data_IF_663017240160
#
_entry.id   IF_663017240160
#
_cell.length_a   1.000
_cell.length_b   1.000
_cell.length_c   1.000
_cell.angle_alpha   90.00
_cell.angle_beta   90.00
_cell.angle_gamma   90.00
#
_symmetry.space_group_name_H-M   'P 1'
#
loop_
_entity.id
_entity.type
_entity.pdbx_description
1 polymer ?
#
# COMPACT_ATOMS: atom_id res chain seq x y z
N UNK A 1 11.36 33.08 -88.55
CA UNK A 1 11.48 32.93 -86.83
C UNK A 1 12.77 32.12 -86.69
N UNK A 2 13.64 32.93 -85.76
CA UNK A 2 14.90 32.63 -85.59
C UNK A 2 15.48 31.88 -84.73
N UNK A 3 16.29 30.54 -85.04
CA UNK A 3 16.83 29.54 -83.88
C UNK A 3 16.39 29.34 -82.50
N UNK A 4 17.20 31.36 -82.34
CA UNK A 4 17.18 31.60 -80.96
C UNK A 4 15.85 32.06 -80.13
N UNK A 5 14.84 32.10 -81.09
CA UNK A 5 13.56 32.37 -80.28
C UNK A 5 13.06 30.92 -79.77
N UNK A 6 13.05 29.96 -80.48
CA UNK A 6 12.78 28.62 -79.98
C UNK A 6 13.08 28.27 -79.18
N UNK A 7 14.55 28.16 -79.18
CA UNK A 7 15.48 28.47 -77.72
C UNK A 7 14.84 28.90 -76.27
N UNK A 8 14.58 29.67 -76.30
CA UNK A 8 14.41 30.83 -75.34
C UNK A 8 12.51 30.44 -74.79
N UNK A 9 11.83 29.79 -75.78
CA UNK A 9 10.11 29.65 -75.09
C UNK A 9 10.94 28.10 -74.88
N UNK A 10 11.79 27.16 -75.24
CA UNK A 10 11.72 26.01 -75.10
C UNK A 10 11.93 25.89 -73.43
N UNK A 11 13.52 27.01 -73.03
CA UNK A 11 14.02 27.23 -71.36
C UNK A 11 12.57 28.06 -70.47
N UNK A 12 11.93 28.53 -71.36
CA UNK A 12 10.46 29.29 -70.33
C UNK A 12 9.72 27.62 -70.20
N UNK A 13 9.52 27.34 -70.72
CA UNK A 13 8.68 25.92 -70.99
C UNK A 13 8.86 24.97 -69.78
N UNK A 14 10.36 24.31 -70.15
CA UNK A 14 11.33 23.45 -69.29
C UNK A 14 11.26 23.96 -67.61
N UNK A 15 11.87 25.45 -67.14
CA UNK A 15 11.54 25.91 -66.03
C UNK A 15 10.39 25.72 -65.31
N UNK A 16 9.32 26.43 -66.10
CA UNK A 16 7.81 26.11 -65.53
C UNK A 16 7.26 24.72 -65.50
N UNK A 17 7.91 23.83 -66.10
CA UNK A 17 7.36 22.87 -65.60
C UNK A 17 8.36 22.20 -63.83
N UNK A 18 9.43 21.93 -64.32
CA UNK A 18 10.18 22.12 -63.04
C UNK A 18 10.20 22.39 -61.85
N UNK A 19 9.60 24.15 -62.23
CA UNK A 19 9.49 24.56 -60.78
C UNK A 19 7.49 24.15 -60.32
N UNK A 20 6.49 23.76 -61.13
CA UNK A 20 5.60 23.11 -60.72
C UNK A 20 5.47 21.97 -60.61
N UNK A 21 6.73 21.02 -61.09
CA UNK A 21 7.13 19.81 -60.04
C UNK A 21 7.41 19.83 -58.98
N UNK A 22 8.24 20.91 -58.83
CA UNK A 22 9.49 21.40 -57.50
C UNK A 22 8.34 21.29 -56.51
N UNK A 23 7.61 22.45 -56.56
CA UNK A 23 6.39 22.89 -55.73
C UNK A 23 5.55 21.95 -55.29
N UNK A 24 4.98 21.31 -56.26
CA UNK A 24 4.21 20.00 -55.93
C UNK A 24 4.62 19.00 -54.76
N UNK A 25 6.13 18.22 -55.21
CA UNK A 25 7.00 17.48 -54.18
C UNK A 25 7.48 18.35 -52.97
N UNK A 26 7.77 19.59 -52.74
CA UNK A 26 8.19 20.16 -51.84
C UNK A 26 7.00 20.38 -50.80
N UNK A 27 5.42 20.66 -51.41
CA UNK A 27 4.41 20.85 -50.48
C UNK A 27 4.16 19.51 -50.19
N UNK A 28 3.93 17.90 -50.79
CA UNK A 28 3.74 16.85 -50.65
C UNK A 28 5.41 16.30 -49.53
N UNK A 29 6.29 16.97 -49.72
CA UNK A 29 7.95 16.33 -48.86
C UNK A 29 7.29 16.83 -47.72
N UNK A 30 6.88 18.19 -47.25
CA UNK A 30 6.86 19.19 -46.89
C UNK A 30 5.84 18.18 -45.60
N UNK A 31 4.15 18.36 -46.31
CA UNK A 31 3.06 17.59 -45.44
C UNK A 31 3.65 16.56 -44.86
N UNK A 32 4.28 15.57 -45.33
CA UNK A 32 4.48 13.94 -45.06
C UNK A 32 5.39 14.31 -43.70
N UNK A 33 6.16 15.26 -43.81
CA UNK A 33 7.67 15.40 -42.68
C UNK A 33 6.69 16.16 -41.65
N UNK A 34 5.63 16.83 -41.61
CA UNK A 34 4.73 17.48 -40.79
C UNK A 34 3.82 16.72 -40.49
N UNK A 35 3.57 15.31 -40.58
CA UNK A 35 2.66 14.63 -40.30
C UNK A 35 3.63 13.84 -39.55
N UNK A 36 4.62 13.02 -39.83
CA UNK A 36 5.68 12.33 -39.30
C UNK A 36 6.14 13.06 -37.95
N UNK A 37 6.19 14.20 -38.14
CA UNK A 37 6.84 15.08 -36.75
C UNK A 37 5.83 15.20 -35.39
N UNK A 38 4.65 15.50 -36.51
CA UNK A 38 3.30 15.49 -35.15
C UNK A 38 3.38 14.21 -34.36
N UNK A 39 3.40 12.81 -35.44
CA UNK A 39 3.19 11.82 -34.88
C UNK A 39 4.12 11.24 -33.94
N UNK A 40 5.49 11.37 -34.10
CA UNK A 40 6.59 11.41 -33.31
C UNK A 40 6.44 11.85 -31.63
N UNK A 41 5.92 13.55 -32.31
CA UNK A 41 6.02 14.20 -30.82
C UNK A 41 4.37 13.97 -30.13
N UNK A 42 3.37 13.08 -30.78
CA UNK A 42 2.46 12.69 -30.34
C UNK A 42 3.13 11.31 -29.22
N UNK A 43 3.99 10.60 -30.45
CA UNK A 43 4.04 9.31 -29.46
C UNK A 43 5.37 9.59 -28.28
N UNK A 44 6.26 10.31 -28.30
CA UNK A 44 6.97 11.04 -27.12
C UNK A 44 6.32 11.34 -25.83
N UNK A 45 5.22 12.21 -26.56
CA UNK A 45 4.00 12.56 -25.53
C UNK A 45 3.61 11.81 -24.60
N UNK A 46 2.61 10.12 -25.13
CA UNK A 46 2.16 9.31 -24.69
C UNK A 46 2.98 8.35 -24.25
N UNK A 47 4.37 8.75 -24.48
CA UNK A 47 5.69 7.52 -23.55
C UNK A 47 5.49 7.80 -22.27
N UNK A 48 6.05 9.33 -22.37
CA UNK A 48 6.28 10.13 -21.26
C UNK A 48 5.35 10.30 -20.22
N UNK A 49 3.53 10.16 -20.84
CA UNK A 49 2.56 9.67 -19.55
C UNK A 49 2.77 8.62 -19.35
N UNK A 50 2.44 7.72 -20.05
CA UNK A 50 2.96 6.31 -19.76
C UNK A 50 3.78 5.67 -18.56
N UNK A 51 5.08 6.67 -18.56
CA UNK A 51 6.20 6.23 -17.83
C UNK A 51 5.26 6.96 -16.37
N UNK A 52 4.81 7.86 -16.87
CA UNK A 52 4.52 8.72 -15.62
C UNK A 52 3.27 8.20 -14.65
N UNK A 53 2.91 7.31 -15.25
CA UNK A 53 1.48 6.68 -14.54
C UNK A 53 1.88 5.13 -14.56
N UNK A 54 3.01 4.87 -15.14
CA UNK A 54 3.80 2.99 -14.16
C UNK A 54 4.46 3.53 -12.90
N UNK A 55 5.33 4.56 -12.54
CA UNK A 55 6.01 5.25 -12.04
C UNK A 55 5.13 5.63 -10.46
N UNK A 56 3.66 6.14 -10.84
CA UNK A 56 2.60 6.31 -10.08
C UNK A 56 1.88 4.95 -9.40
N UNK A 57 1.83 4.15 -10.50
CA UNK A 57 1.10 2.80 -10.05
C UNK A 57 2.40 2.54 -9.09
N UNK A 58 3.79 2.28 -9.62
CA UNK A 58 4.74 1.52 -9.28
C UNK A 58 4.83 2.07 -7.37
N UNK A 59 4.34 3.10 -7.13
CA UNK A 59 4.33 4.39 -5.75
C UNK A 59 3.33 3.75 -5.12
N UNK A 60 2.22 3.61 -5.96
CA UNK A 60 0.94 3.31 -5.28
C UNK A 60 1.06 1.61 -4.69
N UNK A 61 1.66 1.08 -5.43
CA UNK A 61 1.67 -0.78 -5.15
C UNK A 61 2.52 -0.94 -3.76
N UNK A 62 3.74 -0.11 -3.81
CA UNK A 62 4.76 -0.20 -3.19
C UNK A 62 3.76 0.21 -1.57
N UNK A 63 3.29 1.29 -1.48
CA UNK A 63 2.54 2.61 -0.52
C UNK A 63 1.51 1.04 -0.13
N UNK A 64 0.76 0.64 -0.79
CA UNK A 64 -0.30 -0.38 -0.37
C UNK A 64 0.84 -1.84 0.50
N UNK A 65 1.38 -2.09 -0.40
CA UNK A 65 1.94 -3.47 0.14
C UNK A 65 2.88 -2.90 1.69
N UNK A 66 3.06 -1.86 1.78
CA UNK A 66 3.92 -0.97 2.82
C UNK A 66 2.59 -0.99 4.15
N UNK A 67 1.60 -0.80 3.69
CA UNK A 67 0.03 -0.55 4.30
C UNK A 67 -0.23 -2.03 4.55
N UNK A 68 -0.49 -3.00 3.71
CA UNK A 68 -0.61 -4.26 4.16
C UNK A 68 0.23 -4.92 5.09
N UNK A 69 1.58 -5.08 5.30
CA UNK A 69 2.41 -5.43 6.15
C UNK A 69 2.21 -4.69 7.49
N UNK A 70 1.99 -3.30 7.61
CA UNK A 70 1.98 -3.15 8.94
C UNK A 70 0.60 -3.51 9.29
N UNK A 71 -0.66 -3.44 8.40
CA UNK A 71 -1.50 -4.58 9.11
C UNK A 71 -1.13 -5.68 9.67
N UNK A 72 -0.89 -6.45 8.94
CA UNK A 72 -0.80 -7.73 9.21
C UNK A 72 0.01 -7.57 10.31
N UNK A 73 1.23 -7.07 10.75
CA UNK A 73 1.87 -6.95 12.56
C UNK A 73 0.64 -6.52 13.36
N UNK A 74 -0.11 -5.36 13.11
CA UNK A 74 -1.24 -5.06 14.10
C UNK A 74 -2.36 -6.22 14.52
N UNK A 75 -2.63 -7.04 13.20
CA UNK A 75 -3.18 -8.17 13.60
C UNK A 75 -2.64 -9.36 14.57
N UNK A 76 -1.24 -9.30 13.94
CA UNK A 76 -0.64 -10.34 14.45
C UNK A 76 -0.89 -10.00 16.48
N UNK A 77 -0.09 -8.70 16.59
CA UNK A 77 -0.03 -8.16 18.04
C UNK A 77 -1.44 -8.21 18.25
N UNK A 78 -2.54 -7.99 17.70
CA UNK A 78 -3.51 -8.25 18.34
C UNK A 78 -4.06 -9.27 18.80
N UNK A 79 -3.97 -10.42 17.95
CA UNK A 79 -3.78 -11.83 18.30
C UNK A 79 -3.35 -12.42 19.46
N UNK A 80 -2.13 -11.98 19.36
CA UNK A 80 -1.28 -12.26 20.63
C UNK A 80 -1.90 -11.44 21.74
N UNK A 81 -2.56 -10.67 22.27
CA UNK A 81 -3.08 -9.68 23.54
C UNK A 81 -4.36 -10.56 23.54
N UNK A 82 -5.26 -10.68 22.39
CA UNK A 82 -6.68 -11.69 22.86
C UNK A 82 -6.30 -13.85 23.03
N UNK A 83 -5.26 -14.28 22.85
CA UNK A 83 -4.80 -15.18 23.31
C UNK A 83 -4.28 -14.93 25.15
N UNK A 84 -3.30 -13.74 25.44
CA UNK A 84 -3.26 -13.96 26.84
C UNK A 84 -4.54 -13.38 27.36
N UNK A 85 -5.42 -12.68 27.03
CA UNK A 85 -6.49 -12.14 27.76
C UNK A 85 -7.08 -13.63 27.58
N UNK A 86 -7.76 -14.25 26.96
CA UNK A 86 -8.58 -15.77 26.68
C UNK A 86 -7.53 -16.74 27.94
N UNK A 87 -6.66 -16.62 28.03
CA UNK A 87 -5.40 -17.64 29.04
C UNK A 87 -5.78 -16.61 30.50
N UNK A 88 -5.47 -15.83 30.91
CA UNK A 88 -6.54 -15.09 31.84
C UNK A 88 -7.48 -15.56 32.17
N UNK A 89 -8.23 -15.00 31.34
CA UNK A 89 -10.04 -15.79 31.60
C UNK A 89 -10.12 -16.98 32.31
N UNK A 90 -9.07 -17.96 31.23
CA UNK A 90 -9.75 -19.54 31.66
C UNK A 90 -8.90 -19.69 33.37
N UNK A 91 -7.75 -19.25 33.61
CA UNK A 91 -7.48 -19.15 35.15
C UNK A 91 -8.35 -18.73 36.13
N UNK A 92 -8.92 -17.64 35.57
CA UNK A 92 -9.62 -16.59 36.72
C UNK A 92 -11.14 -17.63 36.65
N UNK A 93 -11.56 -18.08 35.88
CA UNK A 93 -12.91 -19.11 35.68
C UNK A 93 -12.37 -20.40 36.65
N UNK A 94 -11.09 -21.30 36.42
CA UNK A 94 -11.19 -21.99 36.84
C UNK A 94 -10.82 -21.74 38.45
N UNK A 95 -10.16 -20.66 39.14
CA UNK A 95 -10.35 -20.17 40.34
C UNK A 95 -11.97 -19.50 40.71
N UNK A 96 -12.51 -19.30 40.10
CA UNK A 96 -14.50 -19.08 40.57
C UNK A 96 -14.57 -20.49 40.88
N UNK A 97 -14.66 -21.11 40.05
CA UNK A 97 -14.96 -22.54 39.66
C UNK A 97 -14.78 -23.47 40.99
N UNK A 98 -13.43 -23.96 41.21
CA UNK A 98 -12.95 -23.62 42.55
C UNK A 98 -13.82 -23.70 43.61
N UNK A 99 -13.74 -21.93 44.15
CA UNK A 99 -14.49 -21.35 45.06
C UNK A 99 -15.77 -21.90 44.85
N UNK A 100 -16.70 -21.85 43.82
CA UNK A 100 -18.15 -22.12 43.97
C UNK A 100 -18.22 -23.71 44.35
N UNK A 101 -17.61 -24.45 44.02
CA UNK A 101 -17.11 -25.71 44.53
C UNK A 101 -17.16 -25.80 46.20
N UNK A 102 -16.35 -25.02 46.66
CA UNK A 102 -16.17 -25.10 47.74
C UNK A 102 -17.48 -24.53 48.60
N UNK A 103 -17.80 -23.84 48.26
CA UNK A 103 -19.26 -23.20 49.01
C UNK A 103 -20.65 -24.05 48.25
N UNK A 104 -20.41 -24.80 47.73
CA UNK A 104 -21.72 -26.21 47.98
C UNK A 104 -21.39 -27.06 48.75
N UNK A 105 -19.98 -27.25 48.73
CA UNK A 105 -19.93 -28.51 49.89
C UNK A 105 -19.59 -28.35 50.93
N UNK A 106 -19.29 -27.21 51.09
CA UNK A 106 -19.47 -26.80 52.68
C UNK A 106 -18.14 -27.58 53.21
N UNK A 107 -17.16 -27.64 52.59
CA UNK A 107 -15.77 -27.40 53.33
C UNK A 107 -14.83 -26.32 53.89
N UNK A 108 -13.59 -26.05 54.04
CA UNK A 108 -12.53 -25.26 54.40
C UNK A 108 -12.63 -24.59 53.13
N UNK A 109 -13.11 -22.91 53.18
CA UNK A 109 -12.36 -22.23 52.27
C UNK A 109 -10.86 -22.51 51.75
N UNK A 110 -11.03 -22.46 50.09
CA UNK A 110 -9.95 -22.32 49.95
C UNK A 110 -9.02 -21.23 50.12
N UNK A 111 -7.50 -20.68 50.96
CA UNK A 111 -6.95 -20.17 50.61
C UNK A 111 -6.94 -18.79 49.74
N UNK A 112 -7.55 -17.72 49.90
CA UNK A 112 -7.59 -16.73 48.89
C UNK A 112 -6.34 -16.76 48.58
N UNK A 113 -6.18 -16.68 47.41
CA UNK A 113 -4.44 -16.87 46.84
C UNK A 113 -4.88 -16.41 45.90
N UNK A 114 -3.87 -15.38 44.85
CA UNK A 114 -4.05 -15.03 43.52
C UNK A 114 -2.87 -16.19 42.71
N UNK A 115 -3.44 -17.04 41.92
CA UNK A 115 -3.10 -18.20 41.20
C UNK A 115 -1.67 -17.23 40.63
N UNK A 116 -0.60 -18.39 40.77
CA UNK A 116 1.27 -17.86 40.49
C UNK A 116 1.09 -17.29 38.94
N UNK A 117 -0.17 -17.82 38.11
CA UNK A 117 -0.05 -17.70 36.64
C UNK A 117 -0.93 -16.05 36.51
N UNK A 118 -2.08 -15.72 37.31
CA UNK A 118 -2.10 -14.78 37.32
C UNK A 118 -1.53 -13.25 37.56
N UNK A 119 -0.28 -13.52 38.66
CA UNK A 119 0.35 -12.54 38.95
C UNK A 119 1.35 -12.18 37.67
N UNK A 120 1.85 -12.35 36.73
CA UNK A 120 2.31 -11.87 35.69
C UNK A 120 1.02 -11.09 34.93
N UNK A 121 0.09 -10.68 35.19
CA UNK A 121 -0.90 -9.99 34.23
C UNK A 121 -2.06 -9.13 35.18
N UNK A 122 -1.34 -9.14 36.09
CA UNK A 122 -2.03 -8.74 37.81
C UNK A 122 -1.35 -7.45 38.09
N UNK A 123 -2.01 -6.10 38.32
CA UNK A 123 -1.39 -5.00 38.60
C UNK A 123 -0.97 -4.98 40.17
N UNK A 124 0.38 -4.81 39.81
CA UNK A 124 1.64 -4.83 41.12
C UNK A 124 1.08 -4.30 41.73
N UNK A 125 0.12 -3.14 42.22
CA UNK A 125 -0.92 -2.96 43.58
C UNK A 125 -1.88 -3.48 44.09
N UNK A 126 -2.97 -4.36 43.22
CA UNK A 126 -3.76 -5.53 43.75
C UNK A 126 -2.93 -6.64 44.28
N UNK A 127 -2.10 -7.27 43.86
CA UNK A 127 -0.70 -8.70 44.66
C UNK A 127 -0.70 -7.53 45.50
N UNK A 128 -0.26 -6.55 46.04
CA UNK A 128 0.60 -6.09 47.64
C UNK A 128 -0.80 -5.95 48.01
N UNK A 129 -2.10 -5.25 47.86
CA UNK A 129 -3.24 -5.30 48.46
C UNK A 129 -3.65 -6.68 49.11
N UNK A 130 -3.86 -7.29 48.26
CA UNK A 130 -3.79 -8.96 48.66
C UNK A 130 -3.11 -9.44 49.89
N UNK A 131 -1.97 -9.34 49.13
CA UNK A 131 -0.83 -9.43 50.49
C UNK A 131 -0.97 -9.12 51.59
N UNK A 132 -1.27 -7.85 51.92
CA UNK A 132 -1.97 -7.14 53.19
C UNK A 132 -2.73 -7.86 53.69
N UNK A 133 -4.03 -8.18 53.39
CA UNK A 133 -5.07 -8.33 53.32
C UNK A 133 -4.62 -10.26 54.02
N UNK A 134 -4.01 -10.62 53.30
CA UNK A 134 -3.68 -12.60 53.43
C UNK A 134 -2.58 -12.20 55.51
N UNK A 135 -1.80 -10.99 55.55
CA UNK A 135 -0.99 -10.80 56.34
C UNK A 135 -2.18 -10.68 57.46
N UNK A 136 -3.14 -9.73 57.56
CA UNK A 136 -4.05 -9.10 58.41
C UNK A 136 -5.05 -10.73 58.44
N UNK A 137 -5.28 -11.45 57.90
CA UNK A 137 -6.01 -12.89 58.36
C UNK A 137 -5.35 -13.63 59.01
N UNK A 138 -4.11 -13.97 58.84
CA UNK A 138 -3.44 -14.86 59.66
C UNK A 138 -3.07 -14.32 61.21
N UNK A 139 -3.00 -13.18 61.28
CA UNK A 139 -2.55 -12.78 62.61
C UNK A 139 -4.38 -12.70 63.27
N UNK A 140 -5.57 -13.14 62.97
CA UNK A 140 -6.59 -13.31 63.73
C UNK A 140 -6.88 -14.59 63.92
#
# INVERSE_FOLDING_TARGET
MTVQGWLTIAGIVVTAVFSYGASRYAGRASVKVKEVEVDAAAYERAESINAAMFKRLQEEVSALKESHEKQGDKLRLLREDLDKVTHVFRISMNFIERFLLWARDGSLPPIPSIPEQLREHLDPSLIREHGRQQEQNDRL
#
